data_IF_592924222441
#
_entry.id   IF_592924222441
#
_cell.length_a   1.000
_cell.length_b   1.000
_cell.length_c   1.000
_cell.angle_alpha   90.00
_cell.angle_beta   90.00
_cell.angle_gamma   90.00
#
_symmetry.space_group_name_H-M   'P 1'
#
loop_
_entity.id
_entity.type
_entity.pdbx_description
1 polymer ?
#
# COMPACT_ATOMS: atom_id res chain seq x y z
N UNK A 1 1.29 -27.27 26.96
CA UNK A 1 0.73 -27.15 25.86
C UNK A 1 -0.53 -25.87 25.83
N UNK A 2 -0.53 -25.20 24.31
CA UNK A 2 -1.51 -24.49 24.46
C UNK A 2 -2.65 -24.21 24.50
N UNK A 3 -3.81 -23.96 25.11
CA UNK A 3 -5.34 -24.32 25.34
C UNK A 3 -5.59 -23.36 23.94
N UNK A 4 -6.68 -24.16 23.22
CA UNK A 4 -7.31 -23.91 22.15
C UNK A 4 -8.02 -22.53 22.18
N UNK A 5 -9.05 -22.37 22.98
CA UNK A 5 -8.96 -20.92 23.47
C UNK A 5 -8.61 -19.97 23.91
N UNK A 6 -7.27 -20.18 23.72
CA UNK A 6 -6.44 -19.31 24.40
C UNK A 6 -5.63 -18.61 22.65
N UNK A 7 -5.73 -20.10 21.78
CA UNK A 7 -5.24 -19.57 20.15
C UNK A 7 -6.70 -18.86 19.80
N UNK A 8 -7.46 -19.36 19.82
CA UNK A 8 -8.98 -18.28 19.39
C UNK A 8 -9.02 -16.64 19.64
N UNK A 9 -8.85 -16.84 20.94
CA UNK A 9 -8.47 -15.22 21.23
C UNK A 9 -7.59 -14.55 21.28
N UNK A 10 -6.46 -14.60 20.67
CA UNK A 10 -5.45 -14.36 20.10
C UNK A 10 -5.30 -14.30 18.51
N UNK A 11 -6.12 -14.95 17.76
CA UNK A 11 -7.05 -14.79 16.82
C UNK A 11 -7.73 -13.90 16.51
N UNK A 12 -8.99 -13.52 17.10
CA UNK A 12 -9.37 -12.72 17.51
C UNK A 12 -8.88 -11.13 17.98
N UNK A 13 -7.90 -11.44 18.68
CA UNK A 13 -7.26 -10.24 18.67
C UNK A 13 -6.25 -9.30 17.09
N UNK A 14 -5.72 -10.53 16.53
CA UNK A 14 -5.16 -9.78 15.65
C UNK A 14 -5.80 -9.61 14.60
N UNK A 15 -7.01 -9.87 14.09
CA UNK A 15 -7.98 -9.48 13.40
C UNK A 15 -8.49 -8.42 13.71
N UNK A 16 -8.83 -8.24 14.96
CA UNK A 16 -8.93 -6.38 14.99
C UNK A 16 -8.57 -5.22 15.08
N UNK A 17 -6.19 -5.96 15.15
CA UNK A 17 -5.66 -4.87 14.63
C UNK A 17 -5.31 -4.92 13.50
N UNK A 18 -5.71 -5.75 12.66
CA UNK A 18 -5.46 -5.79 11.17
C UNK A 18 -6.47 -4.67 10.65
N UNK A 19 -7.74 -5.21 10.88
CA UNK A 19 -9.15 -4.52 10.54
C UNK A 19 -9.24 -2.24 10.72
N UNK A 20 -8.42 -2.50 12.15
CA UNK A 20 -7.53 -1.06 12.68
C UNK A 20 -6.44 -0.73 11.98
N UNK A 21 -5.63 -1.43 11.08
CA UNK A 21 -4.61 -1.14 10.58
C UNK A 21 -4.37 -1.28 9.12
N UNK A 22 -5.59 -1.70 8.59
CA UNK A 22 -5.83 -1.99 7.01
C UNK A 22 -7.12 -2.40 6.85
N UNK A 23 -7.51 -0.83 5.45
CA UNK A 23 -8.14 -0.78 4.51
C UNK A 23 -8.10 -1.93 4.00
N UNK A 24 -9.20 -3.26 3.75
CA UNK A 24 -9.23 -3.92 3.13
C UNK A 24 -9.81 -3.40 1.45
N UNK A 25 -9.14 -3.06 0.59
CA UNK A 25 -9.92 -3.09 -0.18
C UNK A 25 -10.58 -4.43 -1.36
N UNK A 26 -11.42 -4.50 -1.03
CA UNK A 26 -11.96 -5.09 -1.81
C UNK A 26 -13.70 -5.13 -1.93
N UNK A 27 -14.25 -5.21 -3.21
CA UNK A 27 -15.16 -4.72 -3.26
C UNK A 27 -15.75 -3.58 -3.98
N UNK A 28 -16.59 -3.33 -5.07
CA UNK A 28 -17.38 -2.17 -5.72
C UNK A 28 -17.37 -1.17 -6.82
N UNK A 29 -17.09 -1.58 -7.73
CA UNK A 29 -17.75 -1.37 -8.77
C UNK A 29 -18.20 0.48 -8.70
N UNK A 30 -17.55 1.20 -9.21
CA UNK A 30 -18.18 2.81 -9.49
C UNK A 30 -18.65 3.83 -8.76
N UNK A 31 -17.52 4.44 -8.25
CA UNK A 31 -18.01 5.57 -7.51
C UNK A 31 -16.27 6.34 -7.03
N UNK A 32 -16.49 7.53 -7.91
CA UNK A 32 -15.09 8.42 -7.32
C UNK A 32 -14.74 8.79 -5.89
N UNK A 33 -13.95 8.01 -5.54
CA UNK A 33 -13.45 8.22 -3.77
C UNK A 33 -12.41 8.65 -4.00
N UNK A 34 -12.26 9.85 -4.27
CA UNK A 34 -11.14 10.86 -3.99
C UNK A 34 -9.50 10.18 -4.16
N UNK A 35 -8.98 9.80 -5.11
CA UNK A 35 -7.57 9.85 -5.17
C UNK A 35 -6.85 9.76 -3.65
N UNK A 36 -6.34 8.91 -2.89
CA UNK A 36 -5.43 8.84 -2.28
C UNK A 36 -3.99 9.97 -3.23
N UNK A 37 -3.87 11.05 -3.00
CA UNK A 37 -3.26 11.86 -3.06
C UNK A 37 -1.59 11.37 -2.86
N UNK A 38 -0.77 10.52 -3.47
CA UNK A 38 0.37 10.28 -2.57
C UNK A 38 0.42 10.88 -1.51
N UNK A 39 1.41 10.00 -0.82
CA UNK A 39 1.73 10.81 1.19
C UNK A 39 2.79 11.52 0.34
N UNK A 40 2.44 12.83 1.19
CA UNK A 40 3.55 13.78 0.66
C UNK A 40 5.10 13.41 0.44
N UNK A 41 5.44 13.66 -0.94
CA UNK A 41 6.98 13.11 -0.87
C UNK A 41 6.82 11.86 -1.43
N UNK A 42 6.03 11.48 -1.91
CA UNK A 42 5.77 10.03 -3.33
C UNK A 42 5.10 10.53 -4.22
N UNK A 43 5.67 9.54 -5.18
CA UNK A 43 4.89 9.47 -6.84
C UNK A 43 4.15 8.22 -7.12
N UNK A 44 2.86 8.29 -7.71
CA UNK A 44 2.51 7.44 -8.06
C UNK A 44 2.76 6.64 -9.52
N UNK A 45 3.50 5.67 -9.92
CA UNK A 45 3.54 5.25 -10.97
C UNK A 45 2.48 3.82 -11.84
N UNK A 46 2.17 4.06 -12.72
CA UNK A 46 1.43 3.33 -13.85
C UNK A 46 1.98 3.05 -14.23
N UNK A 47 1.40 1.48 -14.19
CA UNK A 47 1.81 0.40 -14.81
C UNK A 47 1.19 -0.07 -16.65
N UNK A 48 1.48 -0.35 -17.41
CA UNK A 48 0.31 -0.56 -18.34
C UNK A 48 -0.37 -1.67 -18.02
N UNK A 49 -0.54 -2.61 -17.29
CA UNK A 49 -1.39 -3.52 -16.67
C UNK A 49 -2.43 -2.85 -16.04
N UNK A 50 -2.31 -1.66 -16.05
CA UNK A 50 -3.42 -1.06 -14.85
C UNK A 50 -3.17 -0.89 -13.48
N UNK A 51 -1.90 -1.79 -12.53
CA UNK A 51 -1.02 -1.37 -11.42
C UNK A 51 -0.72 -0.17 -11.22
N UNK A 52 -1.05 0.09 -9.76
CA UNK A 52 -0.49 1.37 -9.46
C UNK A 52 0.59 1.06 -8.88
N UNK A 53 1.45 1.86 -8.39
CA UNK A 53 2.85 2.08 -7.41
C UNK A 53 3.18 3.13 -6.75
N UNK A 54 3.64 3.29 -5.33
CA UNK A 54 3.68 4.37 -4.69
C UNK A 54 5.44 4.01 -4.64
N UNK A 55 5.81 5.20 -4.99
CA UNK A 55 7.51 5.55 -4.76
C UNK A 55 7.83 6.22 -4.24
N UNK A 56 8.91 6.75 -2.91
CA UNK A 56 9.37 7.60 -2.08
C UNK A 56 10.24 8.73 -3.65
N UNK A 57 10.39 9.95 -3.22
CA UNK A 57 10.96 10.63 -4.13
C UNK A 57 12.23 10.57 -3.62
N UNK A 58 12.66 10.28 -2.53
CA UNK A 58 13.76 10.12 -2.01
C UNK A 58 14.68 9.17 -2.79
N UNK A 59 14.03 8.13 -3.58
CA UNK A 59 14.17 7.32 -4.49
C UNK A 59 14.84 8.14 -5.97
N UNK A 60 14.38 8.82 -6.08
CA UNK A 60 14.56 9.89 -7.19
C UNK A 60 15.94 10.69 -7.16
N UNK A 61 16.42 10.67 -6.01
CA UNK A 61 17.84 11.11 -5.87
C UNK A 61 19.01 10.06 -6.25
N UNK A 62 18.61 8.81 -6.64
CA UNK A 62 19.63 7.77 -7.09
C UNK A 62 20.00 8.13 -7.95
N UNK A 63 21.16 7.89 -8.18
CA UNK A 63 22.21 8.43 -9.51
C UNK A 63 21.48 7.48 -10.69
N UNK A 64 20.90 6.16 -10.33
CA UNK A 64 20.11 4.94 -11.30
C UNK A 64 19.28 6.32 -11.83
N UNK A 65 18.28 6.58 -11.38
CA UNK A 65 16.97 6.97 -11.49
C UNK A 65 17.47 8.65 -11.63
N UNK A 66 18.00 9.09 -11.83
CA UNK A 66 18.78 10.29 -11.70
C UNK A 66 19.52 10.33 -13.72
N UNK A 67 19.83 9.47 -14.02
CA UNK A 67 20.72 9.03 -15.00
C UNK A 67 19.37 8.40 -16.22
N UNK A 68 18.48 7.92 -15.39
CA UNK A 68 17.70 7.20 -16.95
C UNK A 68 16.32 8.17 -16.83
N UNK A 69 16.44 9.20 -16.00
CA UNK A 69 15.15 10.60 -16.40
C UNK A 69 15.91 11.36 -17.25
N UNK A 70 17.02 11.42 -17.54
CA UNK A 70 17.88 12.46 -18.24
C UNK A 70 18.34 11.81 -19.68
N UNK A 71 18.14 10.80 -19.47
CA UNK A 71 17.81 10.19 -21.41
C UNK A 71 16.62 9.94 -21.80
N UNK A 72 15.83 10.02 -20.91
CA UNK A 72 14.14 10.25 -21.51
C UNK A 72 13.68 11.43 -21.93
#
# INVERSE_FOLDING_TARGET
>A
MIHPKKLAQLAKKLQRLVSAGGQETADTDGCCSTASVADKGHCVVYTADGSRFEVPLAYLDTVVFRELLRMS
#
